data_IF_016267086150
#
_entry.id   IF_016267086150
#
_cell.length_a   1.000
_cell.length_b   1.000
_cell.length_c   1.000
_cell.angle_alpha   90.00
_cell.angle_beta   90.00
_cell.angle_gamma   90.00
#
_symmetry.space_group_name_H-M   'P 1'
#
loop_
_entity.id
_entity.type
_entity.pdbx_description
1 polymer ?
#
# COMPACT_ATOMS: atom_id res chain seq x y z
N UNK A 1 -6.54 -14.37 -66.17
CA UNK A 1 -5.91 -12.85 -65.46
C UNK A 1 -6.99 -12.04 -64.97
N UNK A 2 -7.22 -13.36 -63.71
CA UNK A 2 -8.30 -12.55 -62.79
C UNK A 2 -7.90 -11.78 -61.86
N UNK A 3 -7.49 -10.42 -61.64
CA UNK A 3 -7.10 -9.65 -60.93
C UNK A 3 -8.48 -9.79 -59.60
N UNK A 4 -7.93 -10.31 -58.45
CA UNK A 4 -8.87 -10.37 -56.96
C UNK A 4 -8.50 -8.73 -56.78
N UNK A 5 -9.34 -8.35 -55.99
CA UNK A 5 -9.43 -6.68 -55.29
C UNK A 5 -8.98 -7.21 -54.02
N UNK A 6 -7.20 -6.26 -53.88
CA UNK A 6 -6.70 -6.40 -52.62
C UNK A 6 -7.72 -5.65 -51.53
N UNK A 7 -8.75 -6.26 -50.71
CA UNK A 7 -9.08 -6.27 -49.55
C UNK A 7 -8.16 -5.71 -48.75
N UNK A 8 -8.17 -4.53 -48.61
CA UNK A 8 -7.00 -4.17 -47.65
C UNK A 8 -7.48 -4.49 -45.99
N UNK A 9 -7.68 -5.80 -45.42
CA UNK A 9 -7.98 -5.88 -44.03
C UNK A 9 -7.70 -5.05 -43.29
N UNK A 10 -8.22 -4.34 -42.91
CA UNK A 10 -8.30 -3.02 -41.81
C UNK A 10 -8.95 -3.68 -41.09
N UNK A 11 -7.64 -3.99 -40.07
CA UNK A 11 -8.33 -4.60 -38.89
C UNK A 11 -8.88 -3.41 -38.21
N UNK A 12 -10.36 -3.51 -37.52
CA UNK A 12 -10.96 -2.29 -36.60
C UNK A 12 -9.84 -1.87 -35.57
N UNK A 13 -9.82 -0.44 -35.92
CA UNK A 13 -8.65 0.14 -34.92
C UNK A 13 -10.00 0.82 -34.30
N UNK A 14 -9.72 0.52 -33.01
CA UNK A 14 -10.13 1.71 -31.78
C UNK A 14 -9.62 2.83 -32.22
N UNK A 15 -10.39 3.99 -31.67
CA UNK A 15 -9.98 5.31 -31.07
C UNK A 15 -8.66 5.64 -30.32
N UNK A 16 -8.15 5.81 -30.04
CA UNK A 16 -7.05 6.38 -28.64
C UNK A 16 -7.41 6.46 -27.87
N UNK A 17 -8.47 7.10 -27.89
CA UNK A 17 -9.20 7.23 -26.57
C UNK A 17 -10.03 6.24 -25.40
N UNK A 18 -10.23 5.52 -26.55
CA UNK A 18 -11.16 3.95 -25.90
C UNK A 18 -10.18 3.29 -25.52
N UNK A 19 -8.70 2.78 -26.09
CA UNK A 19 -7.31 2.37 -25.65
C UNK A 19 -7.28 2.69 -23.98
N UNK A 20 -7.17 4.26 -24.09
CA UNK A 20 -6.25 4.79 -23.17
C UNK A 20 -7.57 4.43 -21.82
N UNK A 21 -9.19 4.46 -22.33
CA UNK A 21 -9.96 4.08 -21.21
C UNK A 21 -10.05 3.26 -20.62
N UNK A 22 -9.79 1.75 -21.55
CA UNK A 22 -9.33 0.39 -21.54
C UNK A 22 -8.20 -0.23 -20.51
N UNK A 23 -7.20 0.92 -20.64
CA UNK A 23 -5.99 0.82 -19.69
C UNK A 23 -6.21 0.87 -19.12
N UNK A 24 -6.66 2.06 -18.51
CA UNK A 24 -6.42 2.87 -17.23
C UNK A 24 -8.03 2.48 -16.78
N UNK A 25 -8.90 1.91 -16.97
CA UNK A 25 -9.90 1.06 -16.12
C UNK A 25 -8.83 -0.41 -15.48
N UNK A 26 -8.26 -0.96 -16.69
CA UNK A 26 -8.33 -2.29 -16.14
C UNK A 26 -6.62 -2.38 -15.48
N UNK A 27 -6.10 -1.00 -15.48
CA UNK A 27 -4.96 -0.99 -14.51
C UNK A 27 -5.42 -0.29 -12.88
N UNK A 28 -6.51 0.01 -12.83
CA UNK A 28 -7.30 0.19 -11.84
C UNK A 28 -8.22 -0.79 -10.94
N UNK A 29 -7.97 -1.69 -11.46
CA UNK A 29 -8.63 -3.03 -10.69
C UNK A 29 -7.92 -3.50 -9.96
N UNK A 30 -8.13 -4.01 -8.67
CA UNK A 30 -7.57 -5.23 -8.05
C UNK A 30 -6.61 -6.18 -8.08
N UNK A 31 -6.14 -6.34 -9.29
CA UNK A 31 -5.64 -7.32 -9.93
C UNK A 31 -4.49 -8.17 -8.76
N UNK A 32 -4.45 -9.56 -9.14
CA UNK A 32 -3.43 -10.33 -8.02
C UNK A 32 -1.78 -9.77 -8.49
N UNK A 33 -1.00 -10.39 -8.47
CA UNK A 33 0.56 -10.09 -8.25
C UNK A 33 0.85 -10.79 -9.93
N UNK A 34 -0.15 -11.88 -10.17
CA UNK A 34 0.72 -12.30 -11.37
C UNK A 34 -0.57 -11.92 -12.50
N UNK A 35 -1.64 -11.75 -12.29
CA UNK A 35 -2.14 -11.09 -13.10
C UNK A 35 -1.90 -8.92 -13.65
N UNK A 36 -1.34 -8.55 -12.89
CA UNK A 36 -0.73 -7.70 -12.87
C UNK A 36 0.46 -7.50 -13.40
N UNK A 37 1.43 -8.65 -13.07
CA UNK A 37 2.78 -8.71 -13.92
C UNK A 37 2.52 -9.09 -15.20
N UNK A 38 1.59 -10.21 -15.51
CA UNK A 38 1.32 -10.66 -16.91
C UNK A 38 0.93 -9.22 -17.80
N UNK A 39 0.03 -8.58 -17.31
CA UNK A 39 -0.61 -7.09 -18.30
C UNK A 39 0.54 -6.17 -18.64
N UNK A 40 1.59 -6.15 -17.21
CA UNK A 40 2.76 -4.83 -17.41
C UNK A 40 3.50 -5.36 -18.08
N UNK A 41 3.93 -6.83 -18.55
CA UNK A 41 4.55 -7.36 -19.36
C UNK A 41 3.91 -7.38 -20.79
N UNK A 42 2.74 -8.09 -20.98
CA UNK A 42 1.88 -8.35 -21.83
C UNK A 42 1.81 -6.56 -22.86
N UNK A 43 1.32 -5.65 -22.30
CA UNK A 43 1.05 -4.68 -22.42
C UNK A 43 2.14 -3.77 -23.02
N UNK A 44 3.34 -4.09 -22.97
CA UNK A 44 4.66 -3.95 -23.91
C UNK A 44 4.90 -4.19 -25.10
N UNK A 45 4.39 -5.20 -25.70
CA UNK A 45 3.71 -6.22 -26.30
C UNK A 45 3.09 -6.15 -27.51
N UNK A 46 1.99 -5.33 -27.51
CA UNK A 46 0.65 -5.29 -27.87
C UNK A 46 1.28 -4.41 -29.28
N UNK A 47 1.33 -3.25 -28.96
CA UNK A 47 1.81 -2.02 -30.43
C UNK A 47 2.37 -1.00 -29.67
N UNK A 48 2.94 -0.22 -30.38
CA UNK A 48 3.66 1.15 -30.09
C UNK A 48 2.42 2.20 -29.44
N UNK A 49 1.24 2.16 -29.73
CA UNK A 49 0.26 2.77 -28.90
C UNK A 49 -0.30 2.43 -27.88
N UNK A 50 -0.35 1.17 -27.83
CA UNK A 50 -1.32 0.53 -26.28
C UNK A 50 0.19 0.67 -25.86
N UNK A 51 1.34 0.32 -25.88
CA UNK A 51 2.67 0.83 -25.23
C UNK A 51 3.07 1.93 -24.49
N UNK A 52 2.43 3.05 -25.22
CA UNK A 52 2.75 4.45 -24.88
C UNK A 52 1.94 4.85 -23.88
N UNK A 53 0.40 4.42 -24.15
CA UNK A 53 -0.83 4.29 -23.38
C UNK A 53 -0.24 3.96 -22.11
N UNK A 54 -0.23 2.79 -21.78
CA UNK A 54 0.12 1.85 -20.69
C UNK A 54 1.15 2.40 -20.17
N UNK A 55 2.34 2.78 -20.72
CA UNK A 55 3.49 3.46 -20.07
C UNK A 55 2.82 4.73 -19.34
N UNK A 56 2.03 5.47 -19.71
CA UNK A 56 1.78 6.75 -19.02
C UNK A 56 0.79 6.52 -17.96
N UNK A 57 -0.22 5.47 -17.70
CA UNK A 57 -0.30 4.74 -16.60
C UNK A 57 -0.11 4.71 -15.62
N UNK A 58 0.86 3.22 -16.16
CA UNK A 58 1.78 2.43 -15.11
C UNK A 58 3.09 3.70 -14.58
N UNK A 59 2.68 5.05 -15.27
CA UNK A 59 4.00 5.88 -14.43
C UNK A 59 2.77 6.85 -13.52
N UNK A 60 2.02 7.01 -13.84
CA UNK A 60 0.71 7.90 -13.55
C UNK A 60 0.57 7.58 -12.22
N UNK A 61 0.05 5.67 -11.53
CA UNK A 61 0.05 4.97 -10.88
C UNK A 61 0.92 3.64 -10.91
N UNK A 62 1.13 4.01 -10.12
CA UNK A 62 2.54 3.00 -9.54
C UNK A 62 2.42 1.98 -8.57
N UNK A 63 2.13 0.71 -9.54
CA UNK A 63 2.33 -0.75 -8.78
C UNK A 63 3.47 -1.63 -8.30
N UNK A 64 3.53 -1.93 -7.61
CA UNK A 64 4.92 -2.69 -6.98
C UNK A 64 4.42 -4.08 -6.85
N UNK A 65 3.89 -4.97 -7.90
CA UNK A 65 3.95 -6.42 -7.41
C UNK A 65 4.82 -7.03 -6.71
N UNK A 66 5.99 -7.49 -6.72
CA UNK A 66 6.63 -7.61 -6.31
C UNK A 66 8.17 -6.70 -5.61
N UNK A 67 9.04 -7.59 -5.24
CA UNK A 67 10.52 -7.11 -4.34
C UNK A 67 10.90 -6.39 -5.47
N UNK A 68 11.08 -7.72 -6.83
CA UNK A 68 12.37 -7.79 -7.86
C UNK A 68 11.96 -6.46 -8.61
N UNK A 69 10.55 -6.03 -8.76
CA UNK A 69 10.04 -5.13 -9.25
C UNK A 69 10.41 -3.63 -9.02
N UNK A 70 10.43 -3.79 -7.13
CA UNK A 70 10.76 -2.72 -6.70
C UNK A 70 11.96 -2.47 -7.17
N UNK A 71 13.41 -2.96 -7.13
CA UNK A 71 14.79 -2.85 -7.20
C UNK A 71 14.81 -2.18 -9.04
N UNK A 72 13.99 -2.65 -9.38
CA UNK A 72 13.83 -2.36 -11.30
C UNK A 72 13.24 -1.29 -11.38
N UNK A 73 12.38 -0.97 -10.32
CA UNK A 73 11.94 0.76 -10.50
C UNK A 73 12.52 1.49 -10.11
N UNK A 74 13.76 1.15 -9.07
CA UNK A 74 14.32 1.76 -8.82
C UNK A 74 15.83 2.19 -9.80
N UNK A 75 16.19 1.31 -10.44
CA UNK A 75 17.12 0.92 -11.33
C UNK A 75 16.75 2.33 -12.52
N UNK A 76 15.09 2.05 -12.82
CA UNK A 76 14.42 3.13 -13.62
C UNK A 76 14.34 4.37 -13.40
N UNK A 77 13.87 4.35 -12.25
CA UNK A 77 14.15 6.18 -11.59
C UNK A 77 15.25 6.37 -11.75
N UNK A 78 16.48 5.90 -11.45
CA UNK A 78 17.97 6.30 -11.59
C UNK A 78 18.00 6.53 -13.35
N UNK A 79 17.85 6.11 -14.27
CA UNK A 79 17.84 6.09 -15.52
C UNK A 79 18.45 4.72 -16.18
N UNK A 80 18.43 4.00 -15.30
CA UNK A 80 18.93 2.59 -15.72
C UNK A 80 18.28 1.33 -16.89
N UNK A 81 17.14 2.06 -17.25
CA UNK A 81 16.38 1.70 -18.27
C UNK A 81 16.06 2.22 -19.80
N UNK A 82 16.80 1.58 -20.20
CA UNK A 82 16.78 2.13 -21.88
C UNK A 82 15.24 2.32 -22.86
N UNK A 83 14.54 1.02 -22.37
CA UNK A 83 12.96 1.57 -22.57
C UNK A 83 12.27 2.80 -22.00
N UNK A 84 12.53 2.85 -21.27
CA UNK A 84 11.98 3.88 -20.11
C UNK A 84 12.75 5.22 -20.73
N UNK A 85 13.89 5.51 -20.46
CA UNK A 85 14.67 6.85 -20.86
C UNK A 85 14.47 6.98 -22.03
N UNK A 86 13.86 6.36 -23.28
CA UNK A 86 13.93 6.07 -24.55
C UNK A 86 12.16 6.99 -25.04
N UNK A 87 11.46 6.13 -24.43
CA UNK A 87 10.19 6.03 -24.70
C UNK A 87 9.27 6.57 -23.44
N UNK A 88 9.74 6.77 -22.62
CA UNK A 88 9.09 7.42 -21.63
C UNK A 88 10.45 8.55 -20.59
N UNK A 89 10.70 9.00 -21.00
CA UNK A 89 11.73 10.68 -20.33
C UNK A 89 10.75 11.27 -19.00
N UNK A 90 11.09 10.96 -17.95
CA UNK A 90 10.86 11.86 -17.25
C UNK A 90 9.25 11.66 -16.56
N UNK A 91 8.40 10.85 -17.12
CA UNK A 91 7.41 10.33 -16.89
C UNK A 91 6.65 10.26 -15.65
N UNK A 92 7.90 9.56 -15.65
CA UNK A 92 7.42 9.53 -13.12
C UNK A 92 7.80 10.87 -12.58
N UNK A 93 8.74 11.97 -12.79
CA UNK A 93 8.38 13.00 -12.62
C UNK A 93 7.74 13.70 -12.61
N UNK A 94 7.10 13.52 -13.91
CA UNK A 94 5.91 14.87 -14.18
C UNK A 94 4.41 13.97 -13.96
N UNK A 95 4.39 12.71 -13.74
CA UNK A 95 3.07 12.52 -13.59
C UNK A 95 3.05 11.48 -12.56
N UNK A 96 3.81 10.59 -11.46
CA UNK A 96 3.66 9.77 -10.88
C UNK A 96 2.98 10.46 -9.22
N UNK A 97 1.44 10.11 -9.15
CA UNK A 97 1.36 10.13 -8.09
C UNK A 97 0.70 9.57 -6.87
N UNK A 98 0.87 8.07 -7.41
CA UNK A 98 0.50 6.92 -6.25
C UNK A 98 1.41 5.56 -6.92
N UNK A 99 1.97 5.42 -5.56
CA UNK A 99 2.58 3.96 -5.61
C UNK A 99 1.94 3.38 -4.54
N UNK A 100 1.54 1.95 -5.06
CA UNK A 100 0.79 0.83 -4.47
C UNK A 100 1.69 -0.48 -4.47
N UNK A 101 1.62 -0.77 -3.18
CA UNK A 101 2.52 -2.24 -3.01
C UNK A 101 1.63 -3.28 -2.56
N UNK A 102 1.99 -3.90 -3.45
CA UNK A 102 0.79 -5.15 -3.18
C UNK A 102 1.90 -6.29 -2.57
N UNK A 103 1.34 -6.93 -1.75
CA UNK A 103 2.02 -8.19 -0.65
C UNK A 103 1.19 -9.20 -0.43
N UNK A 104 1.45 -10.21 -1.42
CA UNK A 104 1.03 -11.75 -0.46
C UNK A 104 2.27 -12.52 0.09
N UNK A 105 1.94 -14.13 0.44
CA UNK A 105 2.58 -14.79 1.01
C UNK A 105 3.75 -15.00 0.38
N UNK A 106 3.24 -15.36 -0.92
CA UNK A 106 4.18 -16.05 -2.52
C UNK A 106 4.98 -15.09 -3.13
N UNK A 107 5.43 -13.45 -2.50
CA UNK A 107 5.94 -12.61 -3.14
C UNK A 107 7.11 -12.42 -2.42
N UNK A 108 7.72 -13.04 -1.40
CA UNK A 108 8.63 -13.36 -0.21
C UNK A 108 8.84 -11.96 0.59
N UNK A 109 10.11 -11.65 1.05
CA UNK A 109 10.29 -10.12 1.79
C UNK A 109 10.25 -9.00 1.55
N UNK A 110 9.13 -8.17 1.86
CA UNK A 110 9.43 -6.78 1.03
C UNK A 110 9.99 -5.74 1.99
N UNK A 111 10.70 -5.93 3.08
CA UNK A 111 11.39 -5.24 4.05
C UNK A 111 12.70 -4.76 3.41
N UNK A 112 13.63 -5.04 2.78
CA UNK A 112 14.57 -4.42 1.92
C UNK A 112 13.80 -3.73 0.73
N UNK A 113 13.03 -4.40 -0.06
CA UNK A 113 12.51 -3.52 -1.42
C UNK A 113 11.82 -2.18 -0.58
N UNK A 114 11.15 -2.32 -0.15
CA UNK A 114 10.34 -1.27 0.99
C UNK A 114 11.07 -0.38 1.36
N UNK A 115 12.02 -0.64 2.27
CA UNK A 115 12.95 0.14 2.63
C UNK A 115 13.99 1.12 2.05
N UNK A 116 14.19 0.40 0.98
CA UNK A 116 14.97 0.73 -0.56
C UNK A 116 14.41 1.98 -1.45
N UNK A 117 13.03 1.32 -1.57
CA UNK A 117 11.94 2.94 -1.98
C UNK A 117 11.91 3.92 -1.51
N UNK A 118 11.39 3.53 -0.14
CA UNK A 118 10.91 4.84 0.60
C UNK A 118 12.15 5.61 1.24
N UNK A 119 13.42 5.10 1.05
CA UNK A 119 14.98 5.87 1.52
C UNK A 119 14.77 6.26 0.01
N UNK A 120 15.11 6.33 -1.33
CA UNK A 120 15.28 6.57 -2.65
C UNK A 120 13.84 7.72 -2.59
N UNK A 121 13.02 7.80 -2.16
CA UNK A 121 12.34 8.68 -2.17
C UNK A 121 12.32 9.96 -1.29
N UNK A 122 12.82 9.48 0.08
CA UNK A 122 13.15 10.11 0.82
C UNK A 122 14.37 11.28 0.54
N UNK A 123 14.53 12.11 0.08
CA UNK A 123 15.31 13.43 -0.23
C UNK A 123 16.55 13.01 -0.63
N UNK A 124 16.74 13.19 -1.48
CA UNK A 124 18.35 13.01 -2.46
C UNK A 124 19.48 13.55 -1.49
N UNK A 125 20.74 13.56 -1.23
CA UNK A 125 21.61 14.03 -1.04
C UNK A 125 21.49 15.68 -0.78
N UNK A 126 21.07 15.71 -2.56
CA UNK A 126 20.75 17.05 -2.90
C UNK A 126 19.65 18.13 -2.60
N UNK A 127 18.33 17.13 -1.81
CA UNK A 127 17.19 17.78 -1.16
C UNK A 127 16.37 17.78 -2.30
N UNK A 128 16.43 16.84 -3.57
CA UNK A 128 15.78 17.15 -4.58
C UNK A 128 14.61 16.01 -4.67
N UNK A 129 13.08 16.64 -4.96
CA UNK A 129 11.83 15.60 -4.41
C UNK A 129 11.72 14.97 -5.80
N UNK A 130 12.13 13.52 -6.22
CA UNK A 130 12.08 13.30 -7.14
C UNK A 130 10.64 12.96 -7.47
N UNK A 131 9.81 12.84 -7.11
CA UNK A 131 8.33 12.93 -7.32
C UNK A 131 7.50 14.19 -6.71
N UNK A 132 7.92 15.05 -7.38
CA UNK A 132 6.98 16.10 -6.60
C UNK A 132 5.85 16.01 -6.65
N UNK A 133 4.75 15.36 -7.89
CA UNK A 133 3.24 15.28 -7.88
C UNK A 133 2.85 14.12 -6.88
N UNK A 134 4.14 13.15 -6.31
CA UNK A 134 3.31 12.07 -5.36
C UNK A 134 2.85 12.24 -4.23
N UNK A 135 1.16 11.80 -4.28
CA UNK A 135 0.75 12.23 -3.03
C UNK A 135 0.26 11.28 -1.98
N UNK A 136 -0.01 10.38 -3.00
CA UNK A 136 -0.25 8.92 -2.39
C UNK A 136 0.31 7.26 -2.39
N UNK A 137 0.13 6.87 -0.77
CA UNK A 137 0.91 5.43 -1.11
C UNK A 137 -0.28 4.64 -0.51
N UNK A 138 0.08 3.31 -0.74
CA UNK A 138 -1.12 2.38 -0.61
C UNK A 138 -0.62 1.15 -0.64
N UNK A 139 -0.68 -0.01 0.28
CA UNK A 139 -0.62 -0.95 0.64
C UNK A 139 -1.51 -1.77 0.42
N UNK A 140 -1.38 -2.88 -0.33
CA UNK A 140 -2.69 -4.09 -0.32
C UNK A 140 -1.87 -5.75 0.01
N UNK A 141 -2.39 -5.89 1.17
CA UNK A 141 -1.79 -7.06 2.25
C UNK A 141 -2.70 -7.89 2.20
N UNK A 142 -2.18 -9.17 1.49
CA UNK A 142 -3.00 -10.29 1.13
C UNK A 142 -2.47 -11.88 1.83
N UNK A 143 -3.82 -11.70 3.36
CA UNK A 143 -3.61 -12.51 4.25
C UNK A 143 -2.43 -12.04 5.06
N UNK A 144 -1.66 -11.00 4.80
CA UNK A 144 -0.75 -10.32 5.92
C UNK A 144 -1.18 -9.27 7.18
N UNK A 145 -0.40 -9.12 7.56
CA UNK A 145 -0.27 -8.38 8.78
C UNK A 145 0.27 -6.74 8.75
N UNK A 146 0.17 -5.57 9.51
CA UNK A 146 0.73 -4.61 9.38
C UNK A 146 2.32 -4.85 9.64
N UNK A 147 2.52 -5.57 10.33
CA UNK A 147 4.10 -5.72 10.34
C UNK A 147 5.12 -6.21 9.40
N UNK A 148 4.25 -6.57 8.34
CA UNK A 148 4.40 -6.82 6.90
C UNK A 148 5.55 -5.79 6.17
N UNK A 149 4.49 -4.56 6.50
CA UNK A 149 4.90 -2.83 6.26
C UNK A 149 6.01 -2.69 7.01
N UNK A 150 5.53 -2.57 8.29
CA UNK A 150 5.71 -1.80 10.09
C UNK A 150 6.71 -3.02 10.86
N UNK A 151 7.26 -3.65 10.33
CA UNK A 151 8.19 -4.89 10.70
C UNK A 151 8.69 -4.73 12.67
N UNK A 152 8.44 -5.30 13.66
CA UNK A 152 8.60 -5.23 14.64
C UNK A 152 10.82 -5.08 14.93
N UNK A 153 11.00 -5.64 14.37
CA UNK A 153 12.45 -5.64 14.04
C UNK A 153 13.31 -5.01 13.72
N UNK A 154 12.75 -4.02 12.82
CA UNK A 154 13.00 -2.56 12.37
C UNK A 154 13.41 -1.43 13.13
N UNK A 155 15.39 -1.46 12.57
CA UNK A 155 15.87 -0.78 13.12
C UNK A 155 15.77 0.83 12.70
N UNK A 156 15.28 0.86 11.70
CA UNK A 156 15.09 2.27 10.87
C UNK A 156 13.39 2.25 10.20
N UNK A 157 12.95 3.73 11.25
CA UNK A 157 11.60 3.73 10.93
C UNK A 157 11.44 4.10 9.50
N UNK A 158 10.32 3.87 8.63
CA UNK A 158 9.57 4.32 7.18
C UNK A 158 9.24 5.49 7.40
N UNK A 159 9.77 6.32 6.63
CA UNK A 159 9.88 7.93 6.34
C UNK A 159 9.32 8.23 4.93
N UNK A 160 8.23 8.56 4.93
CA UNK A 160 7.37 9.29 3.73
C UNK A 160 7.82 10.40 3.17
N UNK A 161 8.10 10.58 2.27
CA UNK A 161 8.73 12.47 1.73
C UNK A 161 7.16 13.20 1.80
N UNK A 162 7.26 14.47 2.10
CA UNK A 162 6.73 15.52 2.96
C UNK A 162 5.85 15.79 2.03
N UNK A 163 5.43 15.68 0.53
CA UNK A 163 4.36 15.52 -0.53
C UNK A 163 3.56 14.44 -0.39
N UNK A 164 3.84 13.30 0.36
CA UNK A 164 2.54 12.43 0.79
C UNK A 164 1.66 12.59 1.72
N UNK A 165 0.31 12.92 1.44
CA UNK A 165 -0.21 13.19 2.32
C UNK A 165 -1.57 12.29 2.83
N UNK A 166 -1.33 11.48 1.84
CA UNK A 166 -2.67 9.84 1.77
C UNK A 166 -1.82 8.79 2.13
N UNK A 167 -2.30 7.75 3.04
CA UNK A 167 -1.85 6.56 3.35
C UNK A 167 -2.95 5.79 3.21
N UNK A 168 -3.29 4.18 1.99
CA UNK A 168 -4.01 3.75 2.17
C UNK A 168 -3.66 2.48 2.63
N UNK A 169 -4.60 1.33 3.43
CA UNK A 169 -3.58 0.31 3.50
C UNK A 169 -5.14 -0.76 3.81
N UNK A 170 -4.75 -1.94 3.08
CA UNK A 170 -6.06 -2.45 2.48
C UNK A 170 -5.64 -4.10 2.89
N UNK A 171 -6.61 -4.45 3.76
CA UNK A 171 -6.22 -5.86 4.10
C UNK A 171 -7.27 -6.93 3.24
N UNK A 172 -6.85 -7.85 2.30
CA UNK A 172 -7.38 -8.99 1.78
C UNK A 172 -7.25 -10.30 2.62
N UNK A 173 -8.36 -10.93 2.52
CA UNK A 173 -8.18 -12.49 3.00
C UNK A 173 -8.74 -13.19 1.69
N UNK A 174 -8.21 -14.48 1.72
CA UNK A 174 -8.21 -15.21 0.98
C UNK A 174 -9.34 -16.25 1.07
N UNK A 175 -10.28 -16.72 0.08
CA UNK A 175 -10.90 -17.80 0.62
C UNK A 175 -11.05 -19.20 1.33
N UNK A 176 -9.34 -19.07 1.33
CA UNK A 176 -9.37 -20.38 2.29
C UNK A 176 -8.74 -19.88 3.41
N UNK A 177 -8.53 -18.80 3.88
CA UNK A 177 -8.77 -18.08 5.34
C UNK A 177 -9.40 -17.82 5.84
N UNK A 178 -10.87 -17.68 5.03
CA UNK A 178 -11.88 -17.59 5.30
C UNK A 178 -12.94 -18.93 5.68
N UNK A 179 -12.28 -19.81 5.24
CA UNK A 179 -13.16 -21.03 5.47
C UNK A 179 -13.17 -21.27 6.96
N UNK A 180 -12.39 -20.55 8.30
CA UNK A 180 -12.74 -20.56 9.44
C UNK A 180 -13.19 -19.37 9.33
N UNK A 181 -14.55 -19.02 10.11
CA UNK A 181 -14.91 -18.21 10.71
C UNK A 181 -14.25 -17.66 12.15
N UNK A 182 -14.07 -18.53 12.99
CA UNK A 182 -12.68 -18.23 13.81
C UNK A 182 -11.52 -17.55 13.53
N UNK A 183 -10.83 -17.55 12.65
CA UNK A 183 -9.60 -17.28 12.08
C UNK A 183 -9.70 -15.58 11.41
N UNK A 184 -11.02 -15.70 10.60
CA UNK A 184 -11.33 -13.98 10.68
C UNK A 184 -11.87 -13.29 11.55
N UNK A 185 -12.68 -13.72 12.51
CA UNK A 185 -12.44 -12.76 14.24
C UNK A 185 -11.15 -12.42 14.49
N UNK A 186 -10.46 -13.50 14.57
CA UNK A 186 -9.13 -13.72 15.24
C UNK A 186 -8.24 -12.36 14.84
N UNK A 187 -8.29 -12.73 13.40
CA UNK A 187 -7.55 -11.38 12.41
C UNK A 187 -7.85 -10.13 12.45
N UNK A 188 -9.52 -9.84 13.01
CA UNK A 188 -9.82 -8.48 12.75
C UNK A 188 -9.69 -8.47 14.42
N UNK A 189 -9.85 -9.15 15.34
CA UNK A 189 -9.51 -8.72 16.66
C UNK A 189 -7.78 -8.69 17.18
N UNK A 190 -7.10 -8.85 16.36
CA UNK A 190 -5.62 -8.71 16.68
C UNK A 190 -5.74 -7.85 17.30
N UNK A 191 -4.82 -7.49 18.05
CA UNK A 191 -4.31 -6.98 19.14
C UNK A 191 -2.73 -6.17 19.10
N UNK A 192 -2.18 -6.69 18.19
CA UNK A 192 -0.72 -6.86 18.37
C UNK A 192 0.14 -5.45 17.47
N UNK A 193 0.88 -5.04 18.55
CA UNK A 193 1.36 -3.73 17.96
C UNK A 193 2.36 -3.95 17.15
N UNK A 194 2.42 -2.76 16.38
CA UNK A 194 3.18 -2.76 15.25
C UNK A 194 4.51 -1.50 15.50
N UNK A 195 5.57 -1.23 14.89
CA UNK A 195 6.87 -0.15 15.25
C UNK A 195 6.33 1.19 15.23
N UNK A 196 4.60 1.01 14.45
CA UNK A 196 4.36 2.60 14.85
C UNK A 196 4.09 3.30 15.88
N UNK A 197 5.16 4.47 16.25
CA UNK A 197 4.91 5.04 17.32
C UNK A 197 4.26 6.54 17.09
N UNK A 198 3.60 6.88 18.08
CA UNK A 198 2.66 7.75 18.28
C UNK A 198 3.66 9.33 17.63
N UNK A 199 2.52 9.68 16.23
CA UNK A 199 3.05 11.01 15.15
C UNK A 199 4.51 10.58 14.50
N UNK A 200 4.85 9.09 14.33
CA UNK A 200 5.46 8.89 13.14
C UNK A 200 5.34 9.37 11.81
N UNK A 201 3.80 9.51 11.10
CA UNK A 201 3.51 9.62 10.08
C UNK A 201 2.61 11.12 10.20
N UNK A 202 3.43 11.99 10.68
CA UNK A 202 3.34 13.84 10.57
C UNK A 202 2.60 14.27 8.73
N UNK A 203 3.30 13.95 8.11
CA UNK A 203 2.72 14.39 6.96
C UNK A 203 0.93 14.01 6.43
N UNK A 204 0.70 13.02 7.28
CA UNK A 204 -0.46 11.86 6.50
C UNK A 204 -1.55 12.48 6.88
N UNK A 205 -2.72 13.55 6.81
CA UNK A 205 -3.73 13.96 6.86
C UNK A 205 -5.06 13.18 6.42
N UNK A 206 -4.51 12.18 5.19
CA UNK A 206 -5.95 11.05 4.69
C UNK A 206 -5.69 9.82 4.98
N UNK A 207 -6.52 9.08 6.07
CA UNK A 207 -5.87 7.95 6.26
C UNK A 207 -7.18 6.94 5.96
N UNK A 208 -6.66 5.57 4.84
CA UNK A 208 -7.76 4.65 4.44
C UNK A 208 -7.47 3.49 4.91
N UNK A 209 -8.03 2.98 5.55
CA UNK A 209 -7.92 1.60 6.54
C UNK A 209 -9.05 0.86 6.07
N UNK A 210 -8.64 -0.57 5.25
CA UNK A 210 -10.02 -1.43 5.12
C UNK A 210 -9.85 -3.21 5.80
N UNK A 211 -10.60 -3.49 6.32
CA UNK A 211 -10.11 -5.15 6.61
C UNK A 211 -8.91 -5.02 7.73
N UNK A 212 -8.52 -4.25 8.73
CA UNK A 212 -7.75 -4.18 9.91
C UNK A 212 -7.55 -4.78 11.10
N UNK A 213 -7.04 -5.00 11.44
CA UNK A 213 -7.02 -5.94 13.18
C UNK A 213 -7.00 -4.52 14.13
N UNK A 214 -8.04 -4.72 14.80
CA UNK A 214 -8.19 -3.50 15.68
C UNK A 214 -6.86 -3.20 16.31
N UNK A 215 -5.65 -3.60 16.31
CA UNK A 215 -4.01 -2.87 16.85
C UNK A 215 -3.48 -2.34 15.79
N UNK A 216 -3.70 -2.99 14.66
CA UNK A 216 -3.17 -2.07 13.38
C UNK A 216 -3.50 -1.08 13.02
N UNK A 217 -5.13 -1.25 13.51
CA UNK A 217 -5.80 0.63 13.45
C UNK A 217 -5.39 1.67 13.88
N UNK A 218 -5.57 1.00 15.13
CA UNK A 218 -4.90 1.57 16.48
C UNK A 218 -3.94 2.36 16.35
N UNK A 219 -2.52 2.02 15.53
CA UNK A 219 -1.26 2.30 15.51
C UNK A 219 -0.73 3.30 14.44
N UNK A 220 -1.67 3.14 13.21
CA UNK A 220 -1.71 3.64 12.44
C UNK A 220 -3.29 5.09 12.58
N UNK A 221 -3.59 5.52 13.39
CA UNK A 221 -4.24 6.24 13.95
C UNK A 221 -3.39 7.46 14.62
N UNK A 222 -2.46 6.53 15.74
CA UNK A 222 -1.80 6.86 16.30
C UNK A 222 -0.53 7.89 15.73
N UNK A 223 -0.28 7.04 14.32
CA UNK A 223 0.40 7.64 14.06
C UNK A 223 0.71 8.86 13.07
N UNK A 224 -0.84 8.72 12.64
CA UNK A 224 -0.72 10.41 11.78
C UNK A 224 -1.45 11.39 13.04
N UNK A 225 -0.57 12.36 13.24
CA UNK A 225 -1.02 13.69 14.48
C UNK A 225 -2.02 14.89 13.21
N UNK A 226 -2.07 14.73 12.57
CA UNK A 226 -2.57 15.85 11.56
C UNK A 226 -3.75 14.98 10.55
N UNK A 227 -4.67 14.04 11.38
CA UNK A 227 -5.60 13.49 10.61
C UNK A 227 -6.28 14.03 10.27
N UNK A 228 -6.59 14.00 8.95
CA UNK A 228 -8.21 15.56 8.66
C UNK A 228 -9.01 14.32 8.31
N UNK A 229 -8.83 13.39 7.22
CA UNK A 229 -10.09 12.19 6.97
C UNK A 229 -9.49 10.81 6.95
N UNK A 230 -10.37 10.41 7.98
CA UNK A 230 -10.39 9.02 8.32
C UNK A 230 -11.42 8.10 7.96
N UNK A 231 -10.86 7.05 7.12
CA UNK A 231 -12.15 6.37 6.10
C UNK A 231 -11.59 5.03 6.20
N UNK A 232 -12.80 4.06 6.98
CA UNK A 232 -12.17 2.38 7.11
C UNK A 232 -13.71 1.74 7.46
N UNK A 233 -13.70 0.11 7.08
CA UNK A 233 -15.11 -0.08 7.59
C UNK A 233 -15.10 -0.55 8.77
N UNK A 234 -14.39 0.18 9.97
CA UNK A 234 -14.81 0.55 11.42
C UNK A 234 -14.93 1.69 11.90
N UNK A 235 -15.77 2.41 12.57
CA UNK A 235 -15.73 3.59 12.59
C UNK A 235 -14.60 4.30 13.86
N UNK A 236 -14.05 5.28 13.80
CA UNK A 236 -13.15 5.37 14.77
C UNK A 236 -13.84 5.34 16.64
N UNK A 237 -15.08 5.95 16.94
CA UNK A 237 -16.01 5.49 17.91
C UNK A 237 -16.13 3.49 18.55
N UNK A 238 -15.85 2.55 17.60
CA UNK A 238 -16.41 1.30 17.87
C UNK A 238 -14.77 0.72 17.56
N UNK A 239 -13.52 1.20 17.48
CA UNK A 239 -12.32 0.73 17.64
C UNK A 239 -12.13 0.53 19.22
N UNK A 240 -12.19 1.31 20.36
CA UNK A 240 -11.77 1.02 21.26
C UNK A 240 -12.43 0.38 22.10
N UNK A 241 -14.20 -0.87 21.53
CA UNK A 241 -14.97 -1.49 21.82
C UNK A 241 -13.61 -3.41 21.45
N UNK A 242 -13.58 -2.76 19.96
CA UNK A 242 -12.88 -4.15 18.91
C UNK A 242 -11.72 -4.54 20.04
N UNK A 243 -10.40 -3.44 20.25
CA UNK A 243 -9.62 -3.42 20.90
C UNK A 243 -9.52 -4.10 22.35
N UNK A 244 -10.48 -3.56 23.34
CA UNK A 244 -11.29 -4.38 24.33
C UNK A 244 -11.02 -5.74 24.44
N UNK A 245 -12.10 -6.00 23.26
CA UNK A 245 -12.42 -7.81 22.93
C UNK A 245 -11.20 -8.18 23.09
N UNK A 246 -10.23 -7.78 21.97
CA UNK A 246 -8.87 -8.35 21.60
C UNK A 246 -8.58 -8.76 22.84
N UNK A 247 -7.89 -7.53 23.20
CA UNK A 247 -7.03 -7.81 24.82
C UNK A 247 -8.07 -8.88 25.69
N UNK A 248 -9.24 -8.85 25.91
CA UNK A 248 -9.92 -9.97 26.62
C UNK A 248 -9.38 -11.43 26.26
N UNK A 249 -9.44 -11.57 25.16
CA UNK A 249 -9.29 -12.70 24.34
C UNK A 249 -7.78 -13.49 25.05
N UNK A 250 -6.54 -12.03 24.30
CA UNK A 250 -5.21 -12.63 24.57
C UNK A 250 -4.75 -12.63 26.06
N UNK A 251 -5.42 -12.39 27.02
CA UNK A 251 -5.50 -12.60 28.26
C UNK A 251 -5.44 -13.93 29.57
N UNK A 252 -6.62 -14.51 28.02
CA UNK A 252 -6.90 -16.03 28.35
C UNK A 252 -5.80 -16.93 28.03
N UNK A 253 -4.85 -16.80 27.46
CA UNK A 253 -3.92 -17.87 26.91
C UNK A 253 -2.45 -18.07 27.05
N UNK A 254 -1.68 -17.14 28.23
CA UNK A 254 -0.46 -17.46 28.45
C UNK A 254 0.21 -18.36 29.11
N UNK A 255 0.77 -19.17 29.47
CA UNK A 255 1.47 -20.17 30.55
C UNK A 255 3.21 -19.34 30.96
N UNK A 256 3.52 -19.58 32.27
CA UNK A 256 4.41 -18.41 32.77
C UNK A 256 5.68 -18.15 32.88
N UNK A 257 6.12 -18.63 31.55
CA UNK A 257 7.69 -18.31 30.62
C UNK A 257 7.50 -16.51 29.98
N UNK A 258 6.26 -16.82 29.41
CA UNK A 258 6.16 -15.62 28.43
C UNK A 258 5.70 -14.29 28.66
N UNK A 259 5.42 -14.24 30.41
CA UNK A 259 4.15 -13.23 31.34
C UNK A 259 5.42 -11.68 31.49
N UNK A 260 6.70 -11.56 31.20
CA UNK A 260 7.92 -10.64 31.32
C UNK A 260 7.45 -9.81 30.30
N UNK A 261 7.78 -10.35 29.03
CA UNK A 261 7.41 -9.72 27.61
C UNK A 261 6.10 -9.15 27.29
N UNK A 262 5.32 -10.28 27.61
CA UNK A 262 3.71 -10.58 27.53
C UNK A 262 3.40 -8.91 28.49
N UNK A 263 3.52 -9.04 30.12
CA UNK A 263 3.55 -7.79 30.43
C UNK A 263 4.03 -6.78 29.99
N UNK A 264 5.05 -6.43 29.80
CA UNK A 264 5.70 -4.71 28.87
C UNK A 264 4.67 -4.95 27.70
N UNK A 265 4.65 -5.67 26.77
CA UNK A 265 3.66 -5.43 25.77
C UNK A 265 1.98 -5.33 26.01
N UNK A 266 1.55 -5.94 27.21
CA UNK A 266 -0.11 -5.71 27.94
C UNK A 266 0.25 -3.96 28.22
N UNK A 267 1.21 -3.72 28.77
CA UNK A 267 0.90 -2.07 29.30
C UNK A 267 1.35 -1.61 28.18
N UNK A 268 1.93 -2.10 27.44
CA UNK A 268 1.90 -0.57 25.97
C UNK A 268 0.91 -1.03 25.42
N UNK A 269 0.19 -1.74 25.63
CA UNK A 269 -1.15 -2.12 24.68
C UNK A 269 -2.18 -0.89 25.73
N UNK A 270 -2.90 -1.12 26.96
CA UNK A 270 -2.80 -0.29 27.56
C UNK A 270 -3.05 1.41 27.52
N UNK A 271 -1.96 1.91 27.56
CA UNK A 271 -0.85 3.19 27.14
C UNK A 271 -1.38 3.25 26.12
N UNK A 272 -1.16 2.81 25.14
CA UNK A 272 -1.34 3.14 23.49
C UNK A 272 -3.18 3.01 23.32
N UNK A 273 -3.85 2.65 24.17
CA UNK A 273 -5.35 2.73 23.95
C UNK A 273 -5.96 3.66 24.82
N UNK A 274 -5.07 4.30 25.65
CA UNK A 274 -5.69 5.58 26.71
C UNK A 274 -5.33 6.39 25.36
N UNK A 275 -3.96 6.29 24.83
CA UNK A 275 -3.59 7.46 24.06
C UNK A 275 -4.51 7.83 22.67
N UNK A 276 -5.14 6.90 22.45
CA UNK A 276 -6.17 6.80 21.22
C UNK A 276 -7.61 7.46 21.96
N UNK A 277 -7.76 7.00 22.74
CA UNK A 277 -8.75 7.53 23.86
C UNK A 277 -8.62 9.02 23.66
N UNK A 278 -7.92 9.53 24.01
CA UNK A 278 -7.38 11.04 24.60
C UNK A 278 -7.13 11.78 22.82
N UNK A 279 -6.61 11.26 21.73
CA UNK A 279 -7.13 11.51 20.57
C UNK A 279 -8.48 11.88 20.03
N UNK A 280 -9.47 10.80 20.17
CA UNK A 280 -10.32 10.69 19.71
C UNK A 280 -11.48 11.46 20.91
N UNK A 281 -11.44 12.04 21.88
CA UNK A 281 -11.56 12.81 22.72
C UNK A 281 -10.83 14.25 22.46
N UNK A 282 -10.40 14.47 22.02
CA UNK A 282 -9.48 15.89 21.47
C UNK A 282 -9.95 16.36 19.74
N UNK A 283 -10.57 15.63 19.07
CA UNK A 283 -10.72 15.38 17.50
C UNK A 283 -12.47 15.58 18.03
N UNK A 284 -12.89 15.22 18.82
CA UNK A 284 -14.60 15.05 18.96
C UNK A 284 -14.83 16.65 19.47
N UNK A 285 -14.28 17.00 20.76
CA UNK A 285 -14.28 18.76 21.02
C UNK A 285 -13.62 19.70 19.92
N UNK A 286 -13.13 19.04 19.09
CA UNK A 286 -12.92 20.26 17.57
C UNK A 286 -14.14 20.24 16.55
N UNK A 287 -14.99 19.40 16.44
CA UNK A 287 -15.90 19.56 15.77
C UNK A 287 -17.64 20.02 16.49
#
# INVERSE_FOLDING_TARGET
MSVLPLDSFHSPQFPTEILEKIINEYWALPLSARERISFMRDSMLVNSTWMSLYMRASCTDVHIPNSRYAFKLISIFQGGSTIYNRLAPDLHDTLCRSITFRRDFKSGPIEMSMYTITRFLSKTPQGINRLPYLRRFSFELVDQTLNAVFPISNIIPIHFPSNVTTLEVLFYYLPSTLSCHQSMKEALLNVMPSRLTGGSLPCIHTLRVYGAGAGAMRDLVRACTHLRVYDSDVSILELPKRLQLGMQRHSFGCTSEEALEDLRTYQARIAAQAALEDIINMKIKML
#
